data_IF_295897337330
#
_entry.id   IF_295897337330
#
_cell.length_a   1.000
_cell.length_b   1.000
_cell.length_c   1.000
_cell.angle_alpha   90.00
_cell.angle_beta   90.00
_cell.angle_gamma   90.00
#
_symmetry.space_group_name_H-M   'P 1'
#
loop_
_entity.id
_entity.type
_entity.pdbx_description
1 polymer ?
#
# COMPACT_ATOMS: atom_id res chain seq x y z
N UNK A 1 19.89 -5.69 -15.13
CA UNK A 1 19.60 -6.42 -14.12
C UNK A 1 17.91 -6.54 -13.39
N UNK A 2 17.26 -7.45 -12.93
CA UNK A 2 16.09 -7.75 -12.68
C UNK A 2 16.24 -6.80 -11.54
N UNK A 3 15.28 -5.67 -11.38
CA UNK A 3 14.60 -4.89 -10.43
C UNK A 3 14.18 -5.58 -9.08
N UNK A 4 14.88 -5.64 -8.17
CA UNK A 4 14.54 -6.15 -7.20
C UNK A 4 12.96 -5.90 -6.51
N UNK A 5 12.38 -7.27 -6.25
CA UNK A 5 10.92 -7.32 -5.97
C UNK A 5 10.47 -6.33 -4.86
N UNK A 6 9.51 -5.45 -4.93
CA UNK A 6 8.93 -4.93 -3.99
C UNK A 6 8.78 -5.45 -2.19
N UNK A 7 9.30 -4.79 -1.35
CA UNK A 7 8.76 -5.51 0.11
C UNK A 7 7.35 -5.86 0.43
N UNK A 8 7.81 -7.19 0.93
CA UNK A 8 5.62 -7.57 1.19
C UNK A 8 4.76 -6.98 1.81
N UNK A 9 3.58 -6.80 1.19
CA UNK A 9 2.74 -5.94 1.72
C UNK A 9 2.26 -7.52 3.21
N UNK A 10 1.50 -6.56 4.05
CA UNK A 10 0.93 -7.99 5.01
C UNK A 10 -0.50 -7.51 5.41
N UNK A 11 -1.42 -7.97 5.82
CA UNK A 11 -2.53 -7.86 6.34
C UNK A 11 -2.82 -6.47 7.54
N UNK A 12 -0.63 -6.62 8.18
CA UNK A 12 -0.75 -5.43 8.70
C UNK A 12 -1.07 -4.08 8.43
N UNK A 13 -0.34 -4.00 7.49
CA UNK A 13 0.03 -2.59 6.31
C UNK A 13 -1.57 -2.44 5.85
N UNK A 14 -2.29 -3.02 5.62
CA UNK A 14 -3.91 -3.21 5.18
C UNK A 14 -4.40 -2.57 6.58
N UNK A 15 -4.60 -2.93 7.18
CA UNK A 15 -4.91 -2.87 8.88
C UNK A 15 -4.76 -1.25 9.19
N UNK A 16 -3.22 -0.77 9.22
CA UNK A 16 -2.63 0.26 9.43
C UNK A 16 -3.15 1.39 8.42
N UNK A 17 -3.24 1.31 7.29
CA UNK A 17 -3.97 1.99 6.55
C UNK A 17 -5.44 2.50 6.98
N UNK A 18 -6.16 1.62 7.18
CA UNK A 18 -8.33 1.50 7.58
C UNK A 18 -8.14 2.30 8.72
N UNK A 19 -7.17 1.86 9.60
CA UNK A 19 -7.31 2.59 10.65
C UNK A 19 -6.64 3.97 10.91
N UNK A 20 -6.42 4.67 9.97
CA UNK A 20 -5.35 5.67 10.17
C UNK A 20 -6.18 6.92 10.57
N UNK A 21 -5.72 7.73 11.59
CA UNK A 21 -6.49 8.84 11.66
C UNK A 21 -6.49 10.44 10.54
N UNK A 22 -5.26 9.94 9.64
CA UNK A 22 -5.38 11.21 8.09
C UNK A 22 -6.63 11.34 8.14
N UNK A 23 -6.32 12.51 7.60
CA UNK A 23 -7.53 13.24 6.48
C UNK A 23 -7.39 12.00 5.49
N UNK A 24 -6.81 11.77 4.65
CA UNK A 24 -6.60 11.20 3.30
C UNK A 24 -4.84 10.01 3.57
N UNK A 25 -5.08 9.14 4.02
CA UNK A 25 -4.37 7.92 4.16
C UNK A 25 -4.05 6.97 3.43
N UNK A 26 -2.37 6.87 3.14
CA UNK A 26 -1.92 6.08 1.69
C UNK A 26 -1.16 5.40 1.95
N UNK A 27 -0.75 3.99 1.49
CA UNK A 27 0.11 2.79 1.51
C UNK A 27 0.70 3.35 0.30
N UNK A 28 2.05 3.45 0.66
CA UNK A 28 3.46 3.69 0.08
C UNK A 28 4.68 2.73 -0.02
N UNK A 29 5.35 3.16 -0.91
CA UNK A 29 6.96 2.60 -0.68
C UNK A 29 8.05 3.35 -0.66
N UNK A 30 8.41 3.17 0.59
CA UNK A 30 9.62 3.70 0.94
C UNK A 30 10.76 3.78 0.08
N UNK A 31 11.35 4.34 -1.17
CA UNK A 31 13.17 3.92 -1.81
C UNK A 31 13.91 4.35 -1.28
N UNK A 32 14.18 5.13 0.19
CA UNK A 32 15.01 5.78 0.13
C UNK A 32 16.84 4.92 0.81
N UNK A 33 16.45 4.48 1.37
CA UNK A 33 17.33 3.65 1.95
C UNK A 33 17.13 2.19 2.14
N UNK A 34 16.29 1.21 2.31
CA UNK A 34 15.83 0.06 2.83
C UNK A 34 14.30 0.06 1.85
N UNK A 35 13.89 -0.67 1.00
CA UNK A 35 12.58 -0.53 0.47
C UNK A 35 11.59 -0.96 1.82
N UNK A 36 10.65 0.16 1.51
CA UNK A 36 9.49 -0.89 2.80
C UNK A 36 8.15 0.24 2.26
N UNK A 37 7.28 -0.62 3.44
CA UNK A 37 6.08 -0.27 2.97
C UNK A 37 5.36 0.62 4.18
N UNK A 38 5.06 1.11 3.68
CA UNK A 38 4.51 2.29 4.54
C UNK A 38 2.86 3.00 4.86
N UNK A 39 2.58 3.55 5.46
CA UNK A 39 1.31 4.09 5.71
C UNK A 39 1.40 5.80 6.29
N UNK A 40 1.20 6.83 5.37
CA UNK A 40 1.50 8.32 5.67
C UNK A 40 0.04 8.48 5.09
N UNK A 41 0.13 10.62 5.09
CA UNK A 41 -0.93 11.22 4.26
C UNK A 41 -0.57 11.83 3.33
N UNK A 42 -1.45 11.52 2.25
CA UNK A 42 -0.94 11.42 0.57
C UNK A 42 0.02 13.37 0.47
N UNK A 43 -0.22 13.82 0.84
CA UNK A 43 0.16 15.38 0.65
C UNK A 43 1.94 15.40 1.03
N UNK A 44 2.66 14.18 1.63
CA UNK A 44 4.21 14.37 2.01
C UNK A 44 4.33 13.18 1.21
N UNK A 45 3.78 12.59 0.33
CA UNK A 45 4.26 11.39 -0.22
C UNK A 45 4.25 11.97 -1.62
N UNK A 46 5.13 11.30 -2.68
CA UNK A 46 5.45 11.46 -3.91
C UNK A 46 4.84 10.40 -4.64
N UNK A 47 3.70 10.69 -5.72
CA UNK A 47 2.27 9.89 -6.39
C UNK A 47 2.65 8.83 -6.96
N UNK A 48 4.26 9.02 -7.15
CA UNK A 48 5.02 7.78 -8.12
C UNK A 48 5.26 7.06 -7.45
N UNK A 49 4.86 7.08 -5.71
CA UNK A 49 4.98 5.94 -4.89
C UNK A 49 4.24 5.17 -3.96
N UNK A 50 2.99 5.45 -4.29
CA UNK A 50 1.73 5.05 -3.84
C UNK A 50 1.23 4.18 -4.14
N UNK A 51 1.17 2.94 -3.37
CA UNK A 51 0.48 1.75 -4.14
C UNK A 51 -1.32 1.90 -3.91
N UNK A 52 -1.74 2.31 -2.77
CA UNK A 52 -3.13 2.74 -2.63
C UNK A 52 -3.43 4.02 -1.81
N UNK A 53 -4.36 4.47 -2.41
CA UNK A 53 -5.33 5.14 -1.12
C UNK A 53 -6.32 4.39 -0.17
N UNK A 54 -6.59 4.51 1.28
CA UNK A 54 -7.69 4.25 2.05
C UNK A 54 -9.15 3.84 0.96
N UNK A 55 -9.38 5.08 0.51
CA UNK A 55 -10.45 5.07 -0.28
C UNK A 55 -10.48 4.24 -1.72
N UNK A 56 -9.87 3.80 -2.35
CA UNK A 56 -9.84 2.55 -2.68
C UNK A 56 -9.76 0.91 -2.57
N UNK A 57 -8.95 1.02 -1.35
CA UNK A 57 -9.23 -0.06 -0.59
C UNK A 57 -10.69 -0.45 0.08
N UNK A 58 -11.16 0.65 0.03
CA UNK A 58 -12.25 0.29 0.77
C UNK A 58 -13.40 0.36 -0.41
N UNK A 59 -13.33 1.00 -1.77
CA UNK A 59 -13.77 0.84 -2.62
C UNK A 59 -13.80 -0.97 -3.19
N UNK A 60 -12.78 -1.46 -2.56
CA UNK A 60 -12.82 -3.01 -3.31
C UNK A 60 -13.37 -3.66 -1.98
N UNK A 61 -13.38 -3.77 -0.72
CA UNK A 61 -13.16 -4.67 0.02
C UNK A 61 -14.16 -3.86 1.04
N UNK A 62 -15.19 -2.59 0.65
CA UNK A 62 -16.45 -2.38 2.12
C UNK A 62 -15.45 -1.44 2.36
N UNK A 63 -16.79 -1.17 3.48
CA UNK A 63 -15.70 -0.26 4.60
C UNK A 63 -15.57 -0.77 5.77
N UNK A 64 -16.04 -1.50 6.23
CA UNK A 64 -15.55 -2.62 7.58
C UNK A 64 -15.15 -3.77 6.87
N UNK A 65 -14.28 -3.78 6.60
CA UNK A 65 -13.52 -5.22 5.92
C UNK A 65 -13.36 -6.44 7.00
N UNK A 66 -13.66 -7.70 6.88
CA UNK A 66 -12.96 -8.68 7.77
C UNK A 66 -11.80 -8.64 7.31
N UNK A 67 -10.65 -9.83 7.99
CA UNK A 67 -9.97 -10.49 8.13
C UNK A 67 -10.00 -11.37 6.49
N UNK A 68 -10.56 -11.89 5.99
CA UNK A 68 -10.83 -12.63 4.41
C UNK A 68 -10.54 -11.75 3.58
N UNK A 69 -11.47 -10.74 3.87
CA UNK A 69 -11.13 -9.72 2.22
C UNK A 69 -10.00 -8.75 2.64
N UNK A 70 -9.33 -8.59 3.85
CA UNK A 70 -7.96 -7.77 3.55
C UNK A 70 -6.58 -9.11 3.13
N UNK A 71 -7.11 -10.32 3.55
CA UNK A 71 -6.48 -11.36 2.46
C UNK A 71 -6.49 -11.36 1.16
N UNK A 72 -8.03 -11.11 0.70
CA UNK A 72 -8.01 -11.11 -0.81
C UNK A 72 -7.50 -9.97 -1.04
N UNK A 73 -7.11 -8.58 -0.81
CA UNK A 73 -6.52 -7.72 -1.45
C UNK A 73 -5.29 -8.14 -2.02
N UNK A 74 -4.48 -8.75 -0.91
CA UNK A 74 -3.04 -8.40 -0.82
C UNK A 74 -2.09 -9.20 -2.31
N UNK A 75 -2.56 -9.95 -3.33
CA UNK A 75 -2.01 -10.05 -4.63
C UNK A 75 -2.42 -8.77 -5.19
N UNK A 76 -3.28 -8.01 -5.17
CA UNK A 76 -3.22 -7.04 -5.81
C UNK A 76 -2.43 -5.97 -5.48
N UNK A 77 -2.32 -5.58 -3.72
CA UNK A 77 -1.65 -4.63 -3.35
C UNK A 77 0.31 -5.54 -3.63
N UNK A 78 -0.08 -6.39 -3.66
CA UNK A 78 2.01 -6.75 -4.27
C UNK A 78 1.93 -6.58 -5.47
N UNK A 79 1.15 -6.74 -6.45
CA UNK A 79 1.53 -6.72 -7.85
C UNK A 79 1.51 -5.05 -8.25
N UNK A 80 0.92 -4.24 -7.63
CA UNK A 80 1.30 -2.70 -7.57
C UNK A 80 2.91 -2.43 -7.42
N UNK A 81 2.39 -3.00 -6.23
CA UNK A 81 3.85 -2.47 -5.36
C UNK A 81 5.05 -2.93 -5.89
N UNK A 82 5.32 -4.17 -6.94
CA UNK A 82 6.16 -4.81 -7.65
C UNK A 82 6.18 -4.00 -8.89
N UNK A 83 5.39 -3.23 -9.84
CA UNK A 83 5.13 -2.66 -10.40
C UNK A 83 6.08 -1.04 -10.45
N UNK A 84 5.05 -0.61 -9.36
CA UNK A 84 6.00 0.72 -8.59
C UNK A 84 7.76 0.61 -8.80
N UNK A 85 7.72 -0.40 -8.30
CA UNK A 85 9.45 -0.98 -7.43
C UNK A 85 10.36 -1.49 -8.68
N UNK A 86 9.48 -1.68 -9.86
CA UNK A 86 10.42 -2.31 -11.13
C UNK A 86 10.46 -0.94 -12.10
N UNK A 87 9.99 0.14 -11.71
CA UNK A 87 9.59 1.34 -12.61
C UNK A 87 10.59 2.45 -12.47
N UNK A 88 11.60 2.51 -12.59
CA UNK A 88 12.48 3.30 -13.12
C UNK A 88 13.72 2.95 -13.18
#
# INVERSE_FOLDING_TARGET
MDPAPAPAITAFHVRTLLDSPAEEPVLYIDTKEAPRIEVWTADDIRRSTIVVTRREVTGWIGEEPDDDAIHEVLPRLQDIADRLAGGS
#
